data_IF_519575612104
#
_entry.id   IF_519575612104
#
_cell.length_a   1.000
_cell.length_b   1.000
_cell.length_c   1.000
_cell.angle_alpha   90.00
_cell.angle_beta   90.00
_cell.angle_gamma   90.00
#
_symmetry.space_group_name_H-M   'P 1'
#
loop_
_entity.id
_entity.type
_entity.pdbx_description
1 polymer ?
#
# COMPACT_ATOMS: atom_id res chain seq x y z
N UNK A 1 -0.45 0.46 -12.16
CA UNK A 1 -0.78 1.74 -11.57
C UNK A 1 -1.19 1.34 -9.78
N UNK A 2 -0.33 1.21 -9.11
CA UNK A 2 -0.62 1.39 -7.76
C UNK A 2 -1.62 2.66 -7.29
N UNK A 3 -2.65 2.19 -6.73
CA UNK A 3 -3.31 3.14 -6.23
C UNK A 3 -4.76 3.19 -5.71
N UNK A 4 -5.40 3.62 -5.16
CA UNK A 4 -6.93 3.86 -4.75
C UNK A 4 -7.56 3.01 -4.82
N UNK A 5 -8.05 2.23 -3.86
CA UNK A 5 -8.92 1.05 -3.86
C UNK A 5 -9.94 1.51 -2.89
N UNK A 6 -11.20 1.50 -3.86
CA UNK A 6 -12.41 2.47 -2.55
C UNK A 6 -13.36 0.67 -2.19
N UNK A 7 -13.40 -0.32 -3.21
CA UNK A 7 -13.70 -1.66 -2.66
C UNK A 7 -13.24 -1.81 -1.48
N UNK A 8 -11.67 -1.87 -0.98
CA UNK A 8 -10.95 -2.14 0.24
C UNK A 8 -10.78 -1.03 1.33
N UNK A 9 -11.18 -0.24 0.88
CA UNK A 9 -11.53 0.99 1.60
C UNK A 9 -9.49 1.98 2.00
N UNK A 10 -9.08 1.97 0.77
CA UNK A 10 -7.57 2.16 1.03
C UNK A 10 -7.22 3.24 -0.11
N UNK A 11 -6.73 4.48 0.92
CA UNK A 11 -7.04 5.92 0.11
C UNK A 11 -5.34 6.27 -0.30
N UNK A 12 -5.05 6.78 -1.54
CA UNK A 12 -3.64 7.63 -1.58
C UNK A 12 -2.37 6.48 -0.72
N UNK A 13 -2.43 5.41 -1.29
CA UNK A 13 -1.33 4.51 -0.94
C UNK A 13 0.00 5.21 -1.59
N UNK A 14 1.09 5.37 -1.10
CA UNK A 14 1.82 5.61 -1.76
C UNK A 14 3.20 5.81 -0.88
N UNK A 15 4.28 6.53 -1.05
CA UNK A 15 5.77 6.74 -0.35
C UNK A 15 6.41 5.40 -0.27
N UNK A 16 6.53 4.57 -1.01
CA UNK A 16 6.99 2.78 -0.74
C UNK A 16 8.16 3.55 -0.23
N UNK A 17 8.80 1.72 -0.09
CA UNK A 17 10.28 1.54 -0.21
C UNK A 17 9.76 -0.13 -0.28
N UNK A 18 11.01 -0.70 -0.72
CA UNK A 18 11.00 -1.92 -0.81
C UNK A 18 12.33 -2.92 0.41
N UNK A 19 11.94 -3.74 0.58
CA UNK A 19 12.31 -4.75 1.35
C UNK A 19 12.51 -6.19 1.08
N UNK A 20 13.18 -7.50 1.95
CA UNK A 20 12.85 -8.98 2.02
C UNK A 20 12.28 -8.79 3.19
N UNK A 21 11.68 -10.35 3.03
CA UNK A 21 11.63 -11.33 3.82
C UNK A 21 12.94 -12.07 4.30
N UNK A 22 13.20 -12.28 5.50
CA UNK A 22 14.54 -13.80 5.31
C UNK A 22 14.57 -15.03 4.25
N UNK A 23 13.34 -15.21 3.82
CA UNK A 23 13.20 -16.25 2.80
C UNK A 23 14.13 -15.99 1.32
N UNK A 24 13.97 -14.39 1.39
CA UNK A 24 14.34 -13.54 0.25
C UNK A 24 13.34 -13.27 -0.80
N UNK A 25 11.67 -12.87 -0.15
CA UNK A 25 10.96 -12.77 -0.85
C UNK A 25 10.95 -10.88 -0.74
N UNK A 26 10.43 -10.34 -1.98
CA UNK A 26 10.47 -8.91 -2.23
C UNK A 26 8.94 -8.53 -1.46
N UNK A 27 9.29 -7.60 -0.94
CA UNK A 27 8.01 -6.81 -0.04
C UNK A 27 7.99 -5.35 -0.05
N UNK A 28 6.89 -5.24 -1.06
CA UNK A 28 5.99 -3.49 -1.17
C UNK A 28 5.89 -2.74 0.71
N UNK A 29 6.52 -1.86 0.97
CA UNK A 29 6.50 -1.15 2.33
C UNK A 29 5.58 -0.03 1.86
N UNK A 30 4.56 0.48 1.73
CA UNK A 30 3.53 1.71 2.19
C UNK A 30 3.45 2.10 2.92
N UNK A 31 2.50 3.74 2.53
CA UNK A 31 1.60 4.14 3.43
C UNK A 31 0.18 4.01 3.06
N UNK A 32 -0.99 3.99 3.48
CA UNK A 32 -2.10 4.42 3.26
C UNK A 32 -3.16 5.35 4.27
N UNK A 33 -4.28 6.01 4.09
CA UNK A 33 -5.25 5.75 4.72
C UNK A 33 -7.13 4.85 4.75
N UNK A 34 -7.50 4.71 5.65
CA UNK A 34 -8.86 4.09 5.45
C UNK A 34 -10.22 4.67 5.27
N UNK A 35 -10.16 5.94 5.11
CA UNK A 35 -11.15 6.95 4.92
C UNK A 35 -10.31 8.06 3.59
N UNK A 36 -11.25 8.95 3.25
CA UNK A 36 -11.15 9.70 2.29
C UNK A 36 -11.17 11.51 2.49
N UNK A 37 -12.19 11.68 3.97
CA UNK A 37 -12.60 12.88 4.42
C UNK A 37 -11.54 13.05 5.00
N UNK A 38 -10.85 14.21 5.05
CA UNK A 38 -10.13 15.03 5.86
C UNK A 38 -10.21 16.41 6.51
N UNK A 39 -10.18 16.42 7.65
CA UNK A 39 -10.51 17.95 8.05
C UNK A 39 -9.34 18.60 8.50
N UNK A 40 -9.28 19.56 7.94
CA UNK A 40 -7.64 20.33 8.53
C UNK A 40 -6.99 19.96 7.11
N UNK A 41 -5.43 20.17 7.47
CA UNK A 41 -4.16 19.83 6.42
C UNK A 41 -4.07 18.75 6.46
N UNK A 42 -4.03 18.09 5.26
CA UNK A 42 -3.59 16.40 4.91
C UNK A 42 -1.98 16.05 6.12
N UNK A 43 -1.13 17.00 5.97
CA UNK A 43 0.03 16.93 6.51
C UNK A 43 0.00 16.47 8.39
N UNK A 44 -0.66 17.31 8.62
CA UNK A 44 -1.24 16.99 9.89
C UNK A 44 -2.02 15.94 10.18
N UNK A 45 -2.73 15.66 9.96
CA UNK A 45 -3.67 14.34 10.02
C UNK A 45 -2.87 12.98 10.17
N UNK A 46 -2.68 12.23 11.31
CA UNK A 46 -1.55 10.92 11.71
C UNK A 46 -2.33 9.93 10.98
N UNK A 47 -3.02 9.57 10.11
CA UNK A 47 -3.77 8.04 10.33
C UNK A 47 -3.10 7.55 9.00
N UNK A 48 -2.27 8.39 8.43
CA UNK A 48 -0.91 7.45 7.22
C UNK A 48 -0.54 5.94 8.28
N UNK A 49 -1.38 5.38 8.11
CA UNK A 49 -1.01 3.67 8.37
C UNK A 49 -0.14 2.89 6.99
N UNK A 50 1.09 2.53 8.05
CA UNK A 50 2.12 1.94 7.25
C UNK A 50 1.61 0.55 6.90
N UNK A 51 1.66 -0.53 5.82
CA UNK A 51 1.06 -1.70 5.26
C UNK A 51 2.19 -2.35 4.51
N UNK A 52 2.43 -3.58 4.53
CA UNK A 52 3.12 -4.53 3.69
C UNK A 52 2.35 -5.29 2.44
N UNK A 53 2.99 -6.25 1.65
CA UNK A 53 2.55 -7.04 1.04
C UNK A 53 3.71 -7.70 -0.14
N UNK A 54 3.66 -8.65 -0.33
CA UNK A 54 4.59 -9.98 -1.25
C UNK A 54 4.45 -8.59 -2.34
N UNK A 55 5.52 -8.70 -3.02
CA UNK A 55 5.73 -8.31 -4.58
C UNK A 55 4.89 -9.72 -5.51
N UNK A 56 4.62 -9.75 -6.26
CA UNK A 56 4.30 -10.74 -7.83
C UNK A 56 5.06 -10.04 -8.88
N UNK A 57 5.48 -10.94 -9.46
CA UNK A 57 6.61 -10.74 -10.29
C UNK A 57 5.72 -11.46 -11.93
N UNK A 58 5.58 -11.05 -12.67
CA UNK A 58 4.75 -12.13 -13.82
C UNK A 58 5.52 -12.54 -14.39
N UNK A 59 5.29 -13.21 -15.66
CA UNK A 59 5.89 -14.16 -16.80
C UNK A 59 7.19 -12.90 -17.32
N UNK A 60 6.84 -12.02 -17.79
CA UNK A 60 7.65 -11.68 -18.33
C UNK A 60 9.07 -10.43 -17.14
N UNK A 61 8.65 -10.97 -16.41
CA UNK A 61 9.57 -10.51 -15.05
C UNK A 61 9.35 -8.94 -14.24
N UNK A 62 8.48 -8.32 -14.90
CA UNK A 62 7.36 -7.11 -14.22
C UNK A 62 6.95 -7.06 -12.91
N UNK A 63 7.13 -6.08 -11.82
CA UNK A 63 6.60 -6.43 -10.77
C UNK A 63 5.07 -6.51 -10.79
N UNK A 64 4.15 -7.12 -10.49
CA UNK A 64 2.59 -6.79 -9.95
C UNK A 64 2.28 -6.28 -8.73
N UNK A 65 2.39 -4.93 -8.37
CA UNK A 65 1.87 -4.76 -7.11
C UNK A 65 0.20 -4.96 -7.29
N UNK A 66 -0.82 -5.44 -7.79
CA UNK A 66 -1.88 -5.38 -7.55
C UNK A 66 -2.97 -4.38 -6.96
N UNK A 67 -3.65 -4.41 -6.01
CA UNK A 67 -4.49 -3.38 -5.51
C UNK A 67 -3.93 -3.79 -4.10
N UNK A 68 -4.40 -2.43 -3.02
CA UNK A 68 -3.78 -2.76 -1.39
C UNK A 68 -4.77 -3.05 -1.23
N UNK A 69 -4.64 -3.97 -0.16
CA UNK A 69 -5.53 -5.13 0.32
C UNK A 69 -6.54 -4.30 1.45
N UNK A 70 -7.63 -5.23 2.11
CA UNK A 70 -8.47 -4.60 2.98
C UNK A 70 -8.11 -4.41 3.94
N UNK A 71 -8.20 -3.74 5.43
CA UNK A 71 -7.75 -4.10 6.55
C UNK A 71 -8.48 -5.41 6.85
N UNK A 72 -7.89 -6.06 7.63
CA UNK A 72 -8.54 -7.50 8.12
C UNK A 72 -8.70 -6.72 9.59
N UNK A 73 -10.25 -7.85 9.95
CA UNK A 73 -11.08 -8.12 11.56
C UNK A 73 -9.97 -8.34 12.33
#
# INVERSE_FOLDING_TARGET
MFRTSYENRQYGPGHNSFTQTPEGEDVLVYHARNYTEIEGDPLYDPNRHTRLKLVRWDENGMPDFGIPAADTD
#
